data_IF_331470477538
#
_entry.id   IF_331470477538
#
_cell.length_a   1.000
_cell.length_b   1.000
_cell.length_c   1.000
_cell.angle_alpha   90.00
_cell.angle_beta   90.00
_cell.angle_gamma   90.00
#
_symmetry.space_group_name_H-M   'P 1'
#
loop_
_entity.id
_entity.type
_entity.pdbx_description
1 polymer ?
#
# COMPACT_ATOMS: atom_id res chain seq x y z
N UNK A 1 54.47 -5.80 -7.23
CA UNK A 1 54.33 -7.20 -7.21
C UNK A 1 52.63 -7.79 -6.71
N UNK A 2 51.77 -8.21 -7.52
CA UNK A 2 50.36 -8.26 -7.50
C UNK A 2 49.98 -9.17 -6.37
N UNK A 3 49.24 -9.30 -5.26
CA UNK A 3 48.66 -9.94 -4.76
C UNK A 3 47.36 -10.40 -5.33
N UNK A 4 47.38 -12.15 -6.18
CA UNK A 4 46.22 -12.71 -6.70
C UNK A 4 45.48 -12.73 -5.51
N UNK A 5 43.72 -13.07 -5.74
CA UNK A 5 43.10 -13.81 -4.53
C UNK A 5 43.09 -14.76 -4.77
N UNK A 6 43.17 -15.84 -3.89
CA UNK A 6 42.45 -17.08 -3.76
C UNK A 6 41.20 -17.00 -3.97
N UNK A 7 40.76 -17.72 -4.83
CA UNK A 7 39.93 -18.75 -5.49
C UNK A 7 38.90 -19.36 -4.40
N UNK A 8 38.13 -19.04 -4.01
CA UNK A 8 36.83 -19.60 -2.79
C UNK A 8 36.04 -20.59 -4.29
N UNK A 9 35.50 -21.76 -3.80
CA UNK A 9 34.45 -22.66 -4.89
C UNK A 9 33.04 -21.90 -4.90
N UNK A 10 33.09 -22.32 -6.31
CA UNK A 10 31.57 -21.95 -6.78
C UNK A 10 30.23 -22.80 -5.86
N UNK A 11 29.25 -22.14 -5.68
CA UNK A 11 28.11 -22.35 -4.68
C UNK A 11 27.51 -23.95 -5.28
N UNK A 12 26.98 -24.77 -4.97
CA UNK A 12 26.70 -26.23 -5.14
C UNK A 12 25.03 -25.66 -5.14
N UNK A 13 24.27 -25.66 -5.99
CA UNK A 13 23.04 -25.38 -5.93
C UNK A 13 22.58 -26.89 -6.40
N UNK A 14 21.55 -27.10 -5.80
CA UNK A 14 20.93 -28.37 -6.34
C UNK A 14 19.18 -28.46 -6.63
N UNK A 15 18.65 -29.23 -7.42
CA UNK A 15 17.84 -28.88 -8.33
C UNK A 15 16.64 -29.78 -7.44
N UNK A 16 15.55 -28.88 -7.12
CA UNK A 16 13.91 -29.24 -6.01
C UNK A 16 13.04 -29.10 -6.95
N UNK A 17 12.47 -30.52 -7.71
CA UNK A 17 11.16 -30.61 -8.58
C UNK A 17 10.15 -30.60 -7.60
N UNK A 18 8.77 -29.78 -7.65
CA UNK A 18 7.45 -29.61 -7.17
C UNK A 18 6.74 -30.20 -8.75
N UNK A 19 6.05 -31.34 -8.04
CA UNK A 19 4.94 -31.75 -9.42
C UNK A 19 3.48 -31.56 -8.08
N UNK A 20 2.49 -30.33 -9.45
CA UNK A 20 0.93 -29.65 -8.72
C UNK A 20 0.29 -31.13 -9.76
N UNK A 21 -0.79 -31.31 -8.83
CA UNK A 21 -1.82 -32.47 -9.37
C UNK A 21 -3.30 -31.73 -9.04
N UNK A 22 -3.92 -32.27 -10.57
CA UNK A 22 -5.29 -31.64 -9.87
C UNK A 22 -6.07 -32.68 -8.73
N UNK A 23 -7.54 -32.47 -8.41
CA UNK A 23 -7.93 -32.93 -7.27
C UNK A 23 -8.23 -34.43 -8.04
N UNK A 24 -8.20 -34.51 -9.30
CA UNK A 24 -8.38 -36.21 -9.72
C UNK A 24 -6.75 -37.24 -9.74
N UNK A 25 -5.21 -36.11 -9.12
CA UNK A 25 -4.17 -36.97 -8.97
C UNK A 25 -3.42 -36.84 -10.20
N UNK A 26 -3.98 -36.25 -11.50
CA UNK A 26 -3.20 -35.81 -12.70
C UNK A 26 -2.47 -34.66 -12.27
N UNK A 27 -1.30 -34.88 -12.97
CA UNK A 27 -0.16 -34.06 -12.90
C UNK A 27 -0.15 -32.62 -14.04
N UNK A 28 -0.52 -31.61 -13.90
CA UNK A 28 -1.04 -30.05 -14.36
C UNK A 28 0.30 -29.54 -14.49
N UNK A 29 1.23 -29.54 -13.69
CA UNK A 29 2.54 -28.56 -14.14
C UNK A 29 3.49 -29.25 -13.16
N UNK A 30 4.98 -28.81 -13.70
CA UNK A 30 6.04 -29.08 -13.03
C UNK A 30 7.07 -27.80 -12.78
N UNK A 31 7.38 -27.66 -11.88
CA UNK A 31 7.97 -26.28 -11.12
C UNK A 31 9.45 -26.92 -10.51
N UNK A 32 10.94 -27.00 -11.25
CA UNK A 32 11.88 -26.58 -10.72
C UNK A 32 12.46 -25.03 -9.98
N UNK A 33 13.01 -25.88 -8.97
CA UNK A 33 13.42 -24.48 -7.84
C UNK A 33 15.00 -25.37 -7.56
N UNK A 34 15.74 -24.15 -7.58
CA UNK A 34 17.20 -24.01 -7.43
C UNK A 34 17.56 -23.51 -5.91
N UNK A 35 17.75 -24.49 -4.86
CA UNK A 35 18.16 -24.44 -3.39
C UNK A 35 19.38 -24.85 -2.99
N UNK A 36 19.68 -24.33 -2.12
CA UNK A 36 21.33 -24.42 -1.47
C UNK A 36 20.94 -26.00 -0.39
N UNK A 37 22.41 -26.42 0.15
CA UNK A 37 22.61 -27.54 1.08
C UNK A 37 21.65 -27.35 1.85
N UNK A 38 21.76 -25.88 2.85
CA UNK A 38 21.16 -25.89 3.99
C UNK A 38 19.85 -25.24 4.07
N UNK A 39 19.23 -25.30 2.98
CA UNK A 39 17.69 -25.02 2.62
C UNK A 39 17.09 -26.61 2.72
N UNK A 40 17.66 -27.41 1.80
CA UNK A 40 17.46 -28.74 1.43
C UNK A 40 17.59 -29.45 2.71
N UNK A 41 18.49 -29.36 3.74
CA UNK A 41 18.33 -30.12 5.49
C UNK A 41 17.51 -29.21 6.23
N UNK A 42 16.85 -28.23 6.00
CA UNK A 42 15.54 -27.97 6.80
C UNK A 42 14.91 -28.47 5.99
N UNK A 43 14.27 -28.69 4.83
CA UNK A 43 13.11 -29.60 4.31
C UNK A 43 13.14 -30.46 5.10
N UNK A 44 14.21 -31.79 4.87
CA UNK A 44 14.27 -32.99 5.69
C UNK A 44 13.98 -33.02 6.76
N UNK A 45 13.57 -32.08 7.69
CA UNK A 45 14.01 -31.87 8.90
C UNK A 45 12.71 -31.94 9.87
N UNK A 46 11.58 -31.76 9.41
CA UNK A 46 10.52 -31.80 10.05
C UNK A 46 9.21 -31.29 9.15
N UNK A 47 8.10 -31.66 9.28
CA UNK A 47 6.55 -31.67 8.65
C UNK A 47 6.11 -30.02 8.26
N UNK A 48 6.85 -30.15 6.81
CA UNK A 48 6.18 -28.74 6.38
C UNK A 48 5.03 -28.37 5.49
N UNK A 49 4.04 -27.70 5.55
CA UNK A 49 3.12 -27.52 4.67
C UNK A 49 3.33 -26.09 3.53
N UNK A 50 3.27 -26.99 2.45
CA UNK A 50 3.18 -25.92 1.35
C UNK A 50 1.73 -25.43 1.33
N UNK A 51 1.66 -24.17 1.72
CA UNK A 51 0.44 -22.70 1.32
C UNK A 51 0.54 -22.19 -0.68
N UNK A 52 -0.28 -22.33 -1.01
CA UNK A 52 0.02 -21.46 -2.42
C UNK A 52 -1.20 -20.75 -1.77
N UNK A 53 -1.12 -19.12 -1.99
CA UNK A 53 -1.91 -17.93 -1.86
C UNK A 53 -2.42 -17.70 -2.74
N UNK A 54 -3.82 -17.91 -3.13
CA UNK A 54 -4.51 -17.23 -4.27
C UNK A 54 -4.55 -15.86 -4.49
N UNK A 55 -4.18 -15.39 -4.05
CA UNK A 55 -3.76 -13.64 -4.48
C UNK A 55 -2.64 -13.26 -4.35
N UNK A 56 -1.44 -13.84 -4.78
CA UNK A 56 0.08 -14.00 -4.94
C UNK A 56 0.68 -15.29 -5.32
N UNK A 57 1.21 -15.38 -6.50
CA UNK A 57 2.23 -16.31 -6.76
C UNK A 57 3.29 -16.65 -5.88
N UNK A 58 2.95 -16.64 -4.16
CA UNK A 58 4.51 -16.65 -3.41
C UNK A 58 4.51 -18.23 -3.01
N UNK A 59 5.61 -19.08 -2.59
CA UNK A 59 5.74 -20.58 -2.13
C UNK A 59 6.00 -19.94 -0.86
N UNK A 60 5.44 -20.02 -0.05
CA UNK A 60 5.58 -19.91 1.66
C UNK A 60 5.99 -21.64 2.50
N UNK A 61 7.20 -21.02 3.16
CA UNK A 61 7.27 -22.33 4.11
C UNK A 61 7.03 -21.76 5.15
N UNK A 62 5.95 -22.19 5.85
CA UNK A 62 6.04 -22.33 7.07
C UNK A 62 6.25 -23.12 8.29
N UNK A 63 6.96 -23.27 9.27
CA UNK A 63 6.96 -24.05 10.43
C UNK A 63 5.97 -24.26 11.30
N UNK A 64 5.57 -25.07 12.06
CA UNK A 64 4.93 -25.16 13.03
C UNK A 64 5.02 -24.18 14.38
N UNK A 65 4.76 -22.36 14.35
CA UNK A 65 5.51 -21.86 15.06
C UNK A 65 6.25 -20.83 15.00
N UNK A 66 5.05 -19.62 13.75
CA UNK A 66 4.86 -18.61 13.62
C UNK A 66 6.43 -17.89 13.24
N UNK A 67 7.19 -18.49 12.33
CA UNK A 67 8.33 -17.59 11.53
C UNK A 67 8.27 -17.96 9.99
N UNK A 68 8.24 -17.27 9.35
CA UNK A 68 8.23 -17.59 7.64
C UNK A 68 9.62 -17.60 7.25
N UNK A 69 10.17 -18.81 6.84
CA UNK A 69 11.48 -18.89 7.26
C UNK A 69 12.59 -18.53 5.47
N UNK A 70 11.29 -18.86 4.71
CA UNK A 70 11.86 -18.09 3.20
C UNK A 70 10.28 -17.69 2.67
N UNK A 71 10.90 -16.78 1.46
CA UNK A 71 9.59 -16.96 0.00
C UNK A 71 10.05 -16.94 -0.37
N UNK A 72 9.57 -17.57 -1.73
CA UNK A 72 10.30 -17.12 -3.22
C UNK A 72 8.81 -16.73 -3.96
N UNK A 73 8.87 -15.70 -4.87
CA UNK A 73 8.27 -15.27 -6.10
C UNK A 73 8.34 -16.28 -7.30
N UNK A 74 7.08 -16.68 -7.73
CA UNK A 74 7.18 -17.66 -8.84
C UNK A 74 7.19 -17.23 -10.22
N UNK A 75 8.14 -15.79 -10.32
CA UNK A 75 8.22 -14.99 -11.13
C UNK A 75 9.97 -15.08 -11.76
N UNK A 76 10.60 -15.96 -10.80
CA UNK A 76 11.73 -16.37 -10.71
C UNK A 76 12.61 -17.67 -11.23
N UNK A 77 11.05 -18.64 -11.22
CA UNK A 77 11.32 -20.09 -11.82
C UNK A 77 10.30 -20.40 -12.45
N UNK A 78 10.68 -20.93 -13.79
CA UNK A 78 9.43 -21.08 -15.22
C UNK A 78 9.39 -22.76 -14.66
N UNK A 79 8.02 -22.50 -14.36
CA UNK A 79 6.72 -23.80 -14.23
C UNK A 79 6.39 -23.91 -15.41
N UNK A 80 6.68 -24.95 -15.73
CA UNK A 80 6.20 -25.38 -17.12
C UNK A 80 4.45 -25.99 -16.64
N UNK A 81 3.40 -25.69 -17.71
CA UNK A 81 2.13 -26.39 -17.57
C UNK A 81 2.54 -28.15 -18.43
N UNK A 82 1.71 -28.75 -17.76
CA UNK A 82 1.31 -29.71 -19.22
C UNK A 82 0.17 -29.46 -19.84
N UNK A 83 0.85 -28.97 -20.97
CA UNK A 83 -0.37 -28.67 -22.01
C UNK A 83 -0.54 -30.15 -22.42
N UNK A 84 -1.87 -30.60 -22.84
CA UNK A 84 -2.60 -31.85 -23.54
C UNK A 84 -2.33 -31.65 -24.89
N UNK A 85 -1.10 -32.18 -25.41
CA UNK A 85 -1.09 -32.16 -26.75
C UNK A 85 -2.13 -32.80 -27.65
N UNK A 86 -3.53 -31.75 -28.18
CA UNK A 86 -4.07 -32.18 -29.35
C UNK A 86 -3.34 -32.07 -30.10
N UNK A 87 -3.51 -33.16 -31.24
CA UNK A 87 -3.13 -31.87 -32.69
C UNK A 87 -4.23 -31.64 -33.61
N UNK A 88 -5.57 -30.76 -33.12
CA UNK A 88 -5.90 -30.07 -33.93
C UNK A 88 -6.22 -28.81 -33.46
N UNK A 89 -5.18 -28.33 -32.22
CA UNK A 89 -5.12 -26.57 -31.88
C UNK A 89 -3.84 -25.95 -33.17
N UNK A 90 -2.97 -26.52 -33.81
CA UNK A 90 -2.42 -25.64 -34.78
C UNK A 90 -2.56 -24.84 -35.99
N UNK A 91 -4.28 -25.14 -36.31
CA UNK A 91 -4.70 -24.49 -37.44
C UNK A 91 -6.08 -23.43 -36.74
N UNK A 92 -5.99 -23.25 -35.63
CA UNK A 92 -6.09 -22.26 -34.35
C UNK A 92 -5.60 -21.19 -34.53
N UNK A 93 -4.21 -21.54 -34.36
CA UNK A 93 -3.09 -20.56 -33.74
C UNK A 93 -2.96 -19.41 -35.17
N UNK A 94 -2.92 -20.15 -36.17
CA UNK A 94 -3.25 -19.41 -37.43
C UNK A 94 -4.40 -18.80 -37.38
N UNK A 95 -5.31 -18.87 -37.25
CA UNK A 95 -6.36 -17.68 -37.67
C UNK A 95 -6.42 -16.75 -35.91
N UNK A 96 -6.18 -16.81 -35.00
CA UNK A 96 -5.85 -16.48 -34.22
C UNK A 96 -4.52 -14.95 -34.15
N UNK A 97 -3.70 -15.42 -35.14
CA UNK A 97 -2.55 -14.58 -35.64
C UNK A 97 -2.51 -13.94 -36.74
N UNK A 98 -3.87 -13.83 -37.73
CA UNK A 98 -4.33 -12.99 -38.24
C UNK A 98 -5.37 -12.02 -37.32
N UNK A 99 -5.70 -11.92 -36.67
CA UNK A 99 -6.53 -10.89 -35.86
C UNK A 99 -5.83 -10.11 -34.65
N UNK A 100 -4.67 -10.54 -34.52
CA UNK A 100 -3.81 -10.13 -33.29
C UNK A 100 -3.14 -8.54 -33.96
N UNK A 101 -3.79 -7.77 -34.91
CA UNK A 101 -3.09 -6.90 -35.54
C UNK A 101 -3.35 -5.43 -34.78
N UNK A 102 -4.78 -5.89 -34.37
CA UNK A 102 -4.71 -4.29 -32.97
C UNK A 102 -5.13 -5.31 -31.85
N UNK A 103 -3.71 -5.18 -30.76
CA UNK A 103 -4.19 -5.29 -29.55
C UNK A 103 -3.32 -4.32 -29.11
N UNK A 104 -3.65 -2.76 -29.18
CA UNK A 104 -2.91 -2.08 -28.13
C UNK A 104 -3.30 -2.75 -26.73
N UNK A 105 -2.15 -3.21 -26.20
CA UNK A 105 -2.17 -3.84 -25.08
C UNK A 105 -1.59 -1.96 -24.32
N UNK A 106 -2.76 -1.20 -23.68
CA UNK A 106 -3.03 -0.29 -23.01
C UNK A 106 -2.14 -0.70 -22.07
N UNK A 107 -1.17 -1.07 -21.72
CA UNK A 107 -0.35 -0.96 -20.28
C UNK A 107 -0.94 -0.01 -19.21
N UNK A 108 -1.11 -0.48 -18.05
CA UNK A 108 -1.62 0.61 -17.11
C UNK A 108 -0.84 1.57 -17.37
N UNK A 109 -1.60 2.83 -17.60
CA UNK A 109 -1.12 4.03 -17.54
C UNK A 109 -0.32 4.71 -16.32
N UNK A 110 -0.30 4.17 -15.18
CA UNK A 110 0.72 4.18 -14.12
C UNK A 110 0.74 3.36 -13.48
N UNK A 111 1.53 3.18 -12.41
CA UNK A 111 2.07 1.66 -11.50
C UNK A 111 1.46 1.67 -10.54
N UNK A 112 0.65 3.03 -10.08
CA UNK A 112 0.35 2.81 -8.53
C UNK A 112 -1.32 1.78 -8.83
N UNK A 113 -1.87 1.11 -7.85
CA UNK A 113 -3.23 0.45 -7.76
C UNK A 113 -3.84 1.76 -8.28
N UNK A 114 -5.13 1.58 -8.96
CA UNK A 114 -6.42 2.34 -9.68
C UNK A 114 -7.27 2.74 -8.20
N UNK A 115 -8.14 4.02 -8.25
CA UNK A 115 -8.90 3.90 -7.59
C UNK A 115 -9.92 2.79 -6.69
N UNK A 116 -9.69 3.02 -5.56
CA UNK A 116 -10.66 2.04 -4.43
C UNK A 116 -12.30 2.08 -4.95
N UNK A 117 -12.45 0.49 -5.13
CA UNK A 117 -14.08 0.26 -5.73
C UNK A 117 -14.97 0.51 -4.70
N UNK A 118 -15.91 1.46 -5.20
CA UNK A 118 -16.79 2.07 -4.60
C UNK A 118 -16.68 3.17 -3.61
N UNK A 119 -15.58 3.68 -4.27
CA UNK A 119 -14.74 5.14 -3.34
C UNK A 119 -16.24 5.70 -2.53
N UNK A 120 -17.17 6.39 -3.52
CA UNK A 120 -18.92 7.45 -3.12
C UNK A 120 -19.25 6.31 -2.05
N UNK A 121 -19.76 5.75 -1.87
CA UNK A 121 -20.26 4.59 -1.09
C UNK A 121 -19.49 4.71 0.24
N UNK A 122 -17.60 4.19 0.19
CA UNK A 122 -17.32 4.15 1.45
C UNK A 122 -17.26 5.40 2.02
N UNK A 123 -17.05 6.60 1.21
CA UNK A 123 -16.89 8.27 2.01
C UNK A 123 -17.82 8.75 2.58
N UNK A 124 -18.62 8.65 2.12
CA UNK A 124 -20.32 8.45 2.69
C UNK A 124 -20.41 7.82 3.94
N UNK A 125 -20.54 6.28 3.37
CA UNK A 125 -20.64 5.71 4.62
C UNK A 125 -19.45 6.03 5.87
N UNK A 126 -18.10 6.27 6.04
CA UNK A 126 -17.39 6.95 6.87
C UNK A 126 -17.69 8.46 7.28
N UNK A 127 -18.41 8.80 7.01
CA UNK A 127 -19.03 10.22 7.01
C UNK A 127 -19.98 10.12 8.36
N UNK A 128 -20.62 9.35 7.79
CA UNK A 128 -22.01 9.02 8.60
C UNK A 128 -21.73 7.98 9.99
N UNK A 129 -21.03 7.44 9.71
CA UNK A 129 -20.08 6.31 10.80
C UNK A 129 -19.55 6.97 12.12
N UNK A 130 -18.62 8.35 11.31
CA UNK A 130 -18.01 9.18 12.41
C UNK A 130 -18.58 10.16 13.08
N UNK A 131 -19.99 10.34 12.35
CA UNK A 131 -20.28 11.70 13.03
C UNK A 131 -21.73 10.99 13.88
N UNK A 132 -21.96 9.72 13.89
CA UNK A 132 -22.89 8.70 14.93
C UNK A 132 -22.09 7.95 15.82
N UNK A 133 -21.55 7.23 15.25
CA UNK A 133 -20.94 6.65 16.22
C UNK A 133 -19.53 6.80 17.01
N UNK A 134 -18.38 6.95 15.64
CA UNK A 134 -17.36 7.98 16.27
C UNK A 134 -17.18 8.48 17.16
N UNK A 135 -17.34 10.12 16.78
CA UNK A 135 -17.97 11.15 17.22
C UNK A 135 -18.65 12.20 17.30
N UNK A 136 -19.95 11.60 17.82
CA UNK A 136 -21.35 12.26 18.14
C UNK A 136 -20.97 13.92 18.18
N UNK A 137 -19.89 14.20 19.12
CA UNK A 137 -19.55 15.85 19.16
C UNK A 137 -19.75 16.29 17.79
N UNK A 138 -18.97 15.91 16.77
CA UNK A 138 -18.83 16.55 15.75
C UNK A 138 -19.96 17.36 15.33
N UNK A 139 -21.20 16.64 15.52
CA UNK A 139 -22.91 17.12 14.82
C UNK A 139 -22.86 16.92 13.48
N UNK A 140 -24.12 16.93 12.76
CA UNK A 140 -24.63 17.12 12.17
C UNK A 140 -23.89 17.61 10.97
N UNK A 141 -23.21 17.16 9.90
CA UNK A 141 -22.55 17.26 8.43
C UNK A 141 -23.29 16.64 7.09
N UNK A 142 -22.88 17.67 6.23
CA UNK A 142 -23.67 16.97 5.11
C UNK A 142 -22.56 16.49 3.91
N UNK A 143 -22.89 14.47 4.60
CA UNK A 143 -21.82 13.94 3.84
C UNK A 143 -21.60 14.00 2.59
N UNK A 144 -23.20 14.01 1.68
CA UNK A 144 -23.01 14.24 -0.04
C UNK A 144 -22.26 15.29 -0.11
N UNK A 145 -22.64 16.62 0.07
CA UNK A 145 -21.69 17.60 0.05
C UNK A 145 -20.44 17.54 0.17
N UNK A 146 -20.13 16.82 1.42
CA UNK A 146 -18.13 16.36 1.60
C UNK A 146 -18.06 15.60 0.77
N UNK A 147 -18.77 14.33 0.07
CA UNK A 147 -18.47 13.93 -0.52
C UNK A 147 -18.05 14.19 -2.26
N UNK A 148 -19.12 15.49 -2.48
CA UNK A 148 -18.97 16.46 -3.91
C UNK A 148 -17.59 17.19 -3.72
N UNK A 149 -17.22 17.73 -2.50
CA UNK A 149 -16.42 18.68 -2.70
C UNK A 149 -15.06 17.91 -2.87
N UNK A 150 -14.82 16.95 -2.31
CA UNK A 150 -13.78 15.78 -2.10
C UNK A 150 -13.72 15.29 -3.83
N UNK A 151 -14.28 14.66 -4.15
CA UNK A 151 -14.13 14.54 -5.75
C UNK A 151 -14.41 15.60 -6.79
N UNK A 152 -14.42 16.80 -6.79
CA UNK A 152 -14.41 18.06 -7.54
C UNK A 152 -13.04 18.47 -6.84
N UNK A 153 -11.77 17.71 -5.80
CA UNK A 153 -10.70 18.35 -6.04
C UNK A 153 -10.11 18.03 -6.98
N UNK A 154 -10.28 16.45 -7.58
CA UNK A 154 -9.33 16.00 -8.46
C UNK A 154 -9.49 15.50 -10.00
N UNK A 155 -11.13 15.37 -9.59
CA UNK A 155 -11.54 14.98 -11.23
C UNK A 155 -11.80 16.35 -12.52
N UNK A 156 -11.69 15.57 -13.47
CA UNK A 156 -11.28 17.03 -14.67
C UNK A 156 -10.49 17.48 -14.62
N UNK A 157 -9.51 16.75 -14.03
CA UNK A 157 -7.68 17.23 -14.07
C UNK A 157 -6.81 16.54 -14.66
N UNK A 158 -5.51 16.73 -15.20
CA UNK A 158 -4.64 16.02 -14.71
C UNK A 158 -3.84 15.10 -13.05
N UNK A 159 -3.58 14.14 -13.55
CA UNK A 159 -3.80 13.21 -12.02
C UNK A 159 -2.19 14.04 -11.40
N UNK A 160 -1.31 14.49 -12.03
CA UNK A 160 -0.52 14.83 -11.52
C UNK A 160 -0.22 16.47 -11.49
N UNK A 161 -1.13 17.12 -10.95
CA UNK A 161 -1.40 18.44 -11.28
C UNK A 161 -2.50 19.17 -9.89
N UNK A 162 -2.99 17.86 -8.87
CA UNK A 162 -3.67 17.89 -8.04
C UNK A 162 -2.85 19.46 -6.78
N UNK A 163 -3.71 20.22 -6.51
CA UNK A 163 -3.14 20.40 -5.58
C UNK A 163 -3.71 20.72 -4.21
N UNK A 164 -2.75 20.64 -2.89
CA UNK A 164 -3.42 20.78 -1.55
C UNK A 164 -4.56 21.56 -1.45
N UNK A 165 -4.52 22.84 -2.01
CA UNK A 165 -5.39 23.57 -2.04
C UNK A 165 -6.89 23.69 -2.69
N UNK A 166 -6.71 22.30 -3.66
CA UNK A 166 -7.71 21.82 -4.06
C UNK A 166 -8.84 21.39 -3.20
N UNK A 167 -8.58 20.61 -2.19
CA UNK A 167 -9.03 20.20 -1.35
C UNK A 167 -9.79 21.18 -0.13
N UNK A 168 -9.69 22.67 -0.33
CA UNK A 168 -9.85 23.44 0.63
C UNK A 168 -11.22 23.44 1.44
N UNK A 169 -12.18 23.32 0.06
CA UNK A 169 -13.37 23.22 0.65
C UNK A 169 -14.00 21.82 1.36
N UNK A 170 -13.46 20.83 0.59
CA UNK A 170 -13.50 19.43 1.21
C UNK A 170 -13.34 19.32 2.71
N UNK A 171 -12.04 20.33 2.97
CA UNK A 171 -11.03 20.10 4.61
C UNK A 171 -12.59 21.13 5.60
N UNK A 172 -12.62 22.34 4.47
CA UNK A 172 -14.01 23.37 5.43
C UNK A 172 -15.31 22.38 6.05
N UNK A 173 -15.52 22.46 5.14
CA UNK A 173 -16.83 21.40 5.27
C UNK A 173 -16.71 20.31 6.47
N UNK A 174 -15.20 19.62 6.60
CA UNK A 174 -15.00 18.48 7.58
C UNK A 174 -14.53 18.88 8.92
N UNK A 175 -14.18 20.14 8.83
CA UNK A 175 -13.24 20.83 10.10
C UNK A 175 -14.05 20.55 11.28
N UNK A 176 -13.50 20.18 12.52
CA UNK A 176 -14.51 19.74 13.77
C UNK A 176 -13.04 20.54 15.08
N UNK A 177 -13.76 20.55 16.37
CA UNK A 177 -12.56 20.74 17.17
C UNK A 177 -12.00 19.69 17.36
N UNK A 178 -10.48 19.62 17.46
CA UNK A 178 -9.89 18.50 17.69
C UNK A 178 -9.22 19.09 19.50
N UNK A 179 -9.87 18.07 20.48
CA UNK A 179 -9.75 18.00 21.72
C UNK A 179 -8.03 18.19 21.71
N UNK A 180 -8.24 19.69 23.07
CA UNK A 180 -6.72 20.32 23.57
C UNK A 180 -6.16 18.90 24.07
N UNK A 181 -4.99 18.69 23.83
CA UNK A 181 -3.99 17.66 24.39
C UNK A 181 -4.17 16.14 24.03
N UNK A 182 -4.70 16.18 23.24
CA UNK A 182 -5.38 14.48 22.29
C UNK A 182 -4.55 14.28 21.07
N UNK A 183 -4.14 15.72 21.07
CA UNK A 183 -3.23 15.35 19.21
C UNK A 183 -2.30 14.30 19.28
N UNK A 184 -1.62 13.69 17.96
CA UNK A 184 -0.84 12.52 17.98
C UNK A 184 -0.43 12.69 16.37
N UNK A 185 0.74 13.15 16.56
CA UNK A 185 1.31 12.91 15.23
C UNK A 185 2.19 11.92 14.94
N UNK A 186 2.76 11.27 13.89
CA UNK A 186 3.00 10.33 13.50
C UNK A 186 3.93 10.30 12.19
N UNK A 187 4.58 9.29 12.01
CA UNK A 187 4.98 8.58 10.32
C UNK A 187 5.41 7.64 10.13
N UNK A 188 5.18 6.96 9.23
CA UNK A 188 5.50 5.69 8.95
C UNK A 188 5.13 4.36 10.30
N UNK A 189 3.92 4.73 10.56
CA UNK A 189 3.63 3.74 11.87
C UNK A 189 1.92 3.90 12.18
N UNK A 190 1.23 3.90 11.35
CA UNK A 190 -0.10 3.87 10.80
C UNK A 190 -0.66 3.20 11.93
N UNK A 191 -0.69 2.03 11.67
CA UNK A 191 -1.47 0.91 11.98
C UNK A 191 -0.90 0.68 13.51
N UNK A 192 0.39 1.10 14.16
CA UNK A 192 0.85 0.83 15.63
C UNK A 192 -0.27 2.30 16.30
N UNK A 193 -0.09 3.39 15.56
CA UNK A 193 -0.91 4.56 16.04
C UNK A 193 -1.95 4.47 16.09
N UNK A 194 -2.74 4.22 14.96
CA UNK A 194 -4.51 4.04 15.02
C UNK A 194 -5.04 2.86 16.30
N UNK A 195 -3.63 1.91 16.78
CA UNK A 195 -4.19 1.26 17.56
C UNK A 195 -4.05 2.03 19.48
N UNK A 196 -3.13 2.58 19.19
CA UNK A 196 -2.35 3.60 20.48
C UNK A 196 -3.67 4.65 20.57
N UNK A 197 -4.13 5.74 19.63
CA UNK A 197 -5.09 6.20 19.79
C UNK A 197 -6.29 5.59 20.07
N UNK A 198 -6.74 4.97 19.94
CA UNK A 198 -7.81 3.67 19.88
C UNK A 198 -9.30 4.61 19.63
N UNK A 199 -8.80 4.93 18.35
CA UNK A 199 -10.35 5.76 17.02
C UNK A 199 -10.34 7.06 17.66
N UNK A 200 -9.15 8.11 18.25
CA UNK A 200 -9.79 9.31 18.64
C UNK A 200 -10.03 9.60 20.03
N UNK A 201 -10.31 7.98 20.78
CA UNK A 201 -10.97 7.92 22.01
C UNK A 201 -9.41 8.63 23.08
N UNK A 202 -8.22 7.98 22.82
CA UNK A 202 -7.11 8.28 23.94
C UNK A 202 -6.32 9.37 23.19
N UNK A 203 -6.30 9.71 22.07
CA UNK A 203 -5.46 10.47 21.27
C UNK A 203 -5.94 10.44 19.73
N UNK A 204 -5.85 11.82 19.08
CA UNK A 204 -6.58 11.86 18.12
C UNK A 204 -5.52 12.15 17.52
N UNK A 205 -5.29 11.30 15.74
CA UNK A 205 -4.07 11.35 14.97
C UNK A 205 -4.88 11.67 14.01
N UNK A 206 -4.41 12.00 12.79
CA UNK A 206 -4.47 13.41 11.66
C UNK A 206 -5.84 11.88 10.98
N UNK A 207 -5.93 10.55 10.80
CA UNK A 207 -6.35 9.77 10.48
C UNK A 207 -7.84 9.63 11.31
N UNK A 208 -7.94 9.97 12.54
CA UNK A 208 -8.72 9.87 13.49
C UNK A 208 -9.62 11.45 13.54
N UNK A 209 -9.06 11.94 12.60
CA UNK A 209 -10.33 13.23 12.14
C UNK A 209 -11.57 12.58 11.35
N UNK A 210 -12.31 14.11 11.24
CA UNK A 210 -13.34 13.39 9.93
C UNK A 210 -12.36 13.15 8.64
N UNK A 211 -11.87 14.52 8.17
CA UNK A 211 -11.46 14.50 7.02
C UNK A 211 -10.39 13.67 7.12
N UNK A 212 -9.60 13.12 7.52
CA UNK A 212 -8.55 11.70 7.78
C UNK A 212 -9.24 10.20 7.83
N UNK A 213 -9.92 10.31 8.84
CA UNK A 213 -10.82 8.98 8.46
C UNK A 213 -11.94 8.85 7.61
N UNK A 214 -12.36 10.11 6.23
CA UNK A 214 -12.65 9.92 5.22
C UNK A 214 -11.81 9.47 4.33
N UNK A 215 -10.61 9.37 4.24
CA UNK A 215 -9.61 9.18 3.62
C UNK A 215 -8.50 8.23 3.89
N UNK A 216 -8.74 7.52 4.84
CA UNK A 216 -7.75 6.87 5.54
C UNK A 216 -7.60 5.33 4.93
N UNK A 217 -6.42 5.21 4.05
CA UNK A 217 -6.04 3.65 3.72
C UNK A 217 -7.00 3.53 1.94
N UNK A 218 -7.37 4.25 1.89
CA UNK A 218 -7.88 4.70 0.22
C UNK A 218 -7.03 4.67 -0.46
N UNK A 219 -7.58 5.06 -1.98
CA UNK A 219 -6.20 5.74 -2.95
C UNK A 219 -7.50 5.77 -4.04
N UNK A 220 -7.39 6.89 -4.47
CA UNK A 220 -7.70 7.67 -5.73
C UNK A 220 -6.98 8.68 -6.82
N UNK A 221 -8.04 8.27 -7.78
CA UNK A 221 -7.43 9.88 -8.78
C UNK A 221 -8.51 10.11 -9.97
N UNK A 222 -8.71 10.87 -10.86
CA UNK A 222 -9.71 10.97 -11.79
C UNK A 222 -8.79 11.02 -12.97
N UNK A 223 -9.46 11.31 -14.00
CA UNK A 223 -8.55 11.23 -15.28
C UNK A 223 -8.65 12.80 -15.77
N UNK A 224 -7.80 13.35 -16.47
CA UNK A 224 -7.92 14.70 -17.38
C UNK A 224 -8.77 14.82 -18.48
N UNK A 225 -9.62 15.90 -18.29
CA UNK A 225 -10.88 15.85 -19.39
C UNK A 225 -11.71 15.09 -19.00
N UNK A 226 -12.34 14.25 -17.65
CA UNK A 226 -12.89 13.09 -17.58
C UNK A 226 -13.79 13.63 -16.25
N UNK A 227 -14.90 13.79 -15.87
CA UNK A 227 -15.69 13.26 -14.70
C UNK A 227 -15.80 11.97 -14.01
N UNK A 228 -14.67 10.87 -14.87
CA UNK A 228 -14.96 10.02 -14.17
C UNK A 228 -13.99 9.50 -13.38
N UNK A 229 -13.60 8.48 -12.41
CA UNK A 229 -13.26 8.06 -11.47
C UNK A 229 -11.84 7.06 -12.02
N UNK A 230 -10.65 6.76 -12.53
CA UNK A 230 -9.84 5.94 -12.59
C UNK A 230 -9.83 4.70 -12.12
N UNK A 231 -10.14 3.52 -12.40
CA UNK A 231 -9.84 2.36 -11.39
C UNK A 231 -9.07 1.33 -12.16
N UNK A 232 -8.22 2.01 -12.83
CA UNK A 232 -7.17 1.18 -13.75
C UNK A 232 -5.99 1.63 -13.17
N UNK A 233 -5.27 2.69 -12.47
CA UNK A 233 -4.21 2.69 -12.35
C UNK A 233 -4.10 4.26 -12.12
N UNK A 234 -3.49 4.52 -10.70
CA UNK A 234 -3.38 6.04 -10.19
C UNK A 234 -1.87 6.62 -10.36
N UNK A 235 -1.46 8.05 -10.29
CA UNK A 235 0.20 8.05 -10.04
C UNK A 235 0.48 7.65 -8.66
N UNK A 236 1.62 7.37 -8.28
CA UNK A 236 2.46 7.25 -7.10
C UNK A 236 3.45 8.31 -7.11
N UNK A 237 3.73 8.74 -5.93
CA UNK A 237 4.65 9.44 -5.23
C UNK A 237 6.11 9.21 -5.89
N UNK A 238 6.15 8.48 -6.46
CA UNK A 238 7.73 8.27 -7.46
C UNK A 238 7.52 8.92 -9.00
N UNK A 239 6.34 8.90 -9.54
CA UNK A 239 6.12 9.12 -10.89
C UNK A 239 5.55 10.44 -10.60
N UNK A 240 5.02 11.69 -9.66
CA UNK A 240 4.57 12.42 -9.19
C UNK A 240 4.14 13.06 -8.25
N UNK A 241 4.43 13.87 -7.64
CA UNK A 241 4.70 14.39 -5.92
C UNK A 241 3.30 15.25 -5.96
N UNK A 242 2.33 16.04 -6.76
CA UNK A 242 1.48 16.51 -6.65
C UNK A 242 -0.09 15.34 -7.17
N UNK A 243 0.32 14.37 -7.00
CA UNK A 243 -1.19 13.28 -7.14
C UNK A 243 -2.13 13.51 -6.43
N UNK A 244 -3.32 13.24 -6.54
CA UNK A 244 -4.80 13.15 -5.67
C UNK A 244 -4.43 13.48 -4.09
N UNK A 245 -3.80 11.91 -4.31
CA UNK A 245 -4.03 11.25 -2.47
C UNK A 245 -2.82 11.74 -2.11
N UNK A 246 -1.63 11.72 -2.18
CA UNK A 246 -0.49 13.05 -1.80
C UNK A 246 -0.64 14.51 -1.53
N UNK A 247 -1.25 14.92 -2.17
CA UNK A 247 -2.00 16.36 -2.20
C UNK A 247 -2.90 16.76 -1.05
N UNK A 248 -3.76 15.60 -0.74
CA UNK A 248 -4.74 15.57 0.08
C UNK A 248 -4.51 15.52 1.68
N UNK A 249 -3.61 14.37 1.47
CA UNK A 249 -2.50 14.68 2.60
C UNK A 249 -2.24 15.39 3.26
N UNK A 250 -1.61 16.12 2.26
CA UNK A 250 -0.95 17.27 3.12
C UNK A 250 -1.83 18.67 3.10
N UNK A 251 -3.03 18.66 2.47
CA UNK A 251 -4.03 19.36 2.78
C UNK A 251 -4.02 19.28 4.42
N UNK A 252 -4.58 17.93 4.82
CA UNK A 252 -5.39 17.01 5.83
C UNK A 252 -4.05 17.80 6.83
N UNK A 253 -2.58 17.39 6.42
CA UNK A 253 -1.56 17.26 7.54
C UNK A 253 -1.36 18.83 8.14
N UNK A 254 -1.66 19.81 6.84
CA UNK A 254 -1.75 21.21 7.04
C UNK A 254 -2.16 21.94 7.88
N UNK A 255 -3.72 21.61 7.92
CA UNK A 255 -4.99 21.70 8.44
C UNK A 255 -5.10 21.57 9.75
N UNK A 256 -4.33 20.38 10.00
CA UNK A 256 -3.96 19.64 11.31
C UNK A 256 -2.86 20.04 12.05
N UNK A 257 -2.02 21.19 11.39
CA UNK A 257 -0.46 21.00 11.70
C UNK A 257 -0.45 22.39 11.81
N UNK A 258 -1.64 23.29 11.63
CA UNK A 258 -2.34 24.70 12.77
C UNK A 258 -1.89 24.37 13.94
N UNK A 259 -1.89 23.23 14.52
CA UNK A 259 -1.66 22.81 16.18
C UNK A 259 -0.50 21.88 15.86
N UNK A 260 0.75 22.02 15.52
CA UNK A 260 2.17 22.13 15.42
C UNK A 260 2.93 20.71 15.62
N UNK A 261 4.16 20.56 14.36
CA UNK A 261 4.69 19.84 13.93
C UNK A 261 5.10 18.55 14.60
N UNK A 262 5.45 17.36 14.20
CA UNK A 262 6.38 16.16 14.33
C UNK A 262 7.67 15.68 13.05
N UNK A 263 8.42 15.00 13.20
CA UNK A 263 8.67 13.93 12.64
C UNK A 263 9.93 12.83 13.38
N UNK A 264 9.64 11.53 12.63
CA UNK A 264 10.66 10.46 13.49
C UNK A 264 12.64 10.57 13.54
N UNK A 265 12.79 10.29 14.29
CA UNK A 265 14.17 9.91 14.74
C UNK A 265 14.45 9.62 16.01
N UNK A 266 15.60 8.71 16.61
CA UNK A 266 15.59 9.10 18.44
C UNK A 266 16.04 10.69 18.71
N UNK A 267 15.10 10.72 20.31
CA UNK A 267 15.70 11.76 20.38
C UNK A 267 17.03 12.43 20.58
N UNK A 268 17.38 13.73 20.11
CA UNK A 268 18.34 14.69 19.94
C UNK A 268 19.53 13.68 18.71
N UNK A 269 18.73 13.35 18.27
CA UNK A 269 19.87 12.57 16.65
C UNK A 269 19.14 13.68 15.06
N UNK A 270 19.80 13.60 14.70
CA UNK A 270 19.29 13.97 12.69
C UNK A 270 18.31 14.66 12.76
N UNK A 271 17.04 14.30 12.38
CA UNK A 271 16.00 14.94 11.91
C UNK A 271 14.83 15.27 13.14
N UNK A 272 14.96 14.55 14.38
CA UNK A 272 14.54 14.84 15.20
C UNK A 272 15.25 16.33 16.34
N UNK A 273 16.29 15.99 16.38
CA UNK A 273 17.41 17.03 17.06
C UNK A 273 17.00 18.51 16.09
N UNK A 274 16.60 18.45 14.61
CA UNK A 274 16.35 19.37 13.98
C UNK A 274 15.04 20.23 13.95
N UNK A 275 13.79 19.12 14.52
CA UNK A 275 12.75 19.48 14.99
C UNK A 275 12.69 19.92 16.24
N UNK A 276 13.33 19.48 17.45
CA UNK A 276 13.52 19.91 18.66
C UNK A 276 13.74 21.49 18.60
N UNK A 277 14.77 21.56 17.79
CA UNK A 277 15.59 22.58 17.72
C UNK A 277 14.65 24.06 16.96
N UNK A 278 13.53 23.54 16.10
CA UNK A 278 13.11 24.45 15.14
C UNK A 278 11.33 24.93 16.08
N UNK A 279 11.13 23.89 17.14
CA UNK A 279 9.88 23.79 18.21
C UNK A 279 10.46 25.03 19.00
N UNK A 280 11.41 24.87 19.65
CA UNK A 280 12.31 25.94 20.76
C UNK A 280 12.56 27.10 19.94
N UNK A 281 13.12 27.21 18.61
CA UNK A 281 13.21 28.13 18.08
C UNK A 281 11.48 28.98 18.23
N UNK A 282 10.53 28.43 17.60
CA UNK A 282 9.17 28.74 18.29
C UNK A 282 8.50 29.16 19.24
N UNK A 283 9.40 29.09 20.05
CA UNK A 283 8.48 29.32 22.05
C UNK A 283 7.95 27.76 22.50
N UNK A 284 8.15 26.83 21.65
CA UNK A 284 7.75 25.81 22.20
C UNK A 284 8.40 24.73 23.48
N UNK A 285 7.71 24.28 24.44
CA UNK A 285 8.72 23.31 25.47
C UNK A 285 8.42 22.16 24.55
N UNK A 286 9.91 21.40 24.88
CA UNK A 286 10.51 20.08 23.58
C UNK A 286 10.68 19.32 24.88
N UNK A 287 9.95 18.17 24.87
CA UNK A 287 10.17 16.81 26.02
C UNK A 287 10.10 15.53 24.47
N UNK A 288 11.04 14.86 24.74
CA UNK A 288 11.38 13.76 23.45
C UNK A 288 11.45 12.55 24.68
N UNK A 289 11.17 11.24 24.47
CA UNK A 289 10.99 10.25 24.62
C UNK A 289 11.05 8.74 23.79
N UNK A 290 12.53 8.45 23.65
CA UNK A 290 12.69 7.18 23.18
C UNK A 290 11.68 5.97 23.59
N UNK A 291 11.04 5.30 22.98
CA UNK A 291 10.13 4.05 24.05
C UNK A 291 10.34 3.10 22.98
N UNK A 292 11.62 2.08 23.81
CA UNK A 292 12.23 1.25 22.88
C UNK A 292 10.98 0.17 23.68
N UNK A 293 10.13 -1.26 22.82
CA UNK A 293 9.63 -2.37 22.94
C UNK A 293 10.73 -3.54 22.30
#
# INVERSE_FOLDING_TARGET
MNRQPLGGKMDSREDLVIFYKNLHGEKISECRFFINAAEKDIMRSNDWKLKVDKFRPELRFESEGYQTIGTFSLENLGCQEFMMKSPLLSLLLVSVLFMNSFSEVQGRKWKGEGTTRNLENIAIGRCYDYIRIVNPAVGEKNCSGMWEAFKNAFINKDPCSILPKDYELFINLSLHTIPPNKSLFWENNQLLVNTFGGRGRRYMSLGDTLFGFFGDFLNWCGQAESAELDYESCPTMEECENNAVDSFWRMASITSQEYLLSNGDSCGTHTVKKLENRLKTLGYDVTCTDNYK
#
